data_IF_538282201144
#
_entry.id   IF_538282201144
#
_cell.length_a   1.000
_cell.length_b   1.000
_cell.length_c   1.000
_cell.angle_alpha   90.00
_cell.angle_beta   90.00
_cell.angle_gamma   90.00
#
_symmetry.space_group_name_H-M   'P 1'
#
loop_
_entity.id
_entity.type
_entity.pdbx_description
1 polymer ?
#
# COMPACT_ATOMS: atom_id res chain seq x y z
N UNK A 1 -40.65 8.32 -7.71
CA UNK A 1 -41.27 8.48 -6.75
C UNK A 1 -40.67 7.74 -5.69
N UNK A 2 -39.43 9.11 -5.03
CA UNK A 2 -38.94 9.10 -3.95
C UNK A 2 -40.03 9.04 -2.76
N UNK A 3 -40.32 7.56 -2.37
CA UNK A 3 -40.91 7.67 -0.77
C UNK A 3 -40.27 8.59 0.03
N UNK A 4 -41.14 9.47 0.53
CA UNK A 4 -41.28 10.43 1.43
C UNK A 4 -41.48 10.12 3.23
N UNK A 5 -41.31 8.71 3.49
CA UNK A 5 -41.24 8.30 4.55
C UNK A 5 -39.98 8.40 5.56
N UNK A 6 -39.81 9.71 6.10
CA UNK A 6 -38.98 10.38 6.81
C UNK A 6 -39.53 9.58 8.11
N UNK A 7 -39.15 8.79 8.41
CA UNK A 7 -39.26 7.97 9.97
C UNK A 7 -39.37 9.59 11.00
N UNK A 8 -39.56 10.14 11.99
CA UNK A 8 -39.12 11.19 12.50
C UNK A 8 -38.61 10.96 13.60
N UNK A 9 -37.48 10.79 13.82
CA UNK A 9 -36.89 10.24 15.20
C UNK A 9 -36.60 11.22 16.11
N UNK A 10 -37.30 12.90 15.93
CA UNK A 10 -37.23 13.77 16.86
C UNK A 10 -37.94 13.08 18.10
N UNK A 11 -39.47 12.61 17.81
CA UNK A 11 -39.89 12.10 19.02
C UNK A 11 -38.91 11.13 19.98
N UNK A 12 -38.30 10.60 19.73
CA UNK A 12 -36.58 10.06 20.95
C UNK A 12 -35.91 10.94 21.43
N UNK A 13 -35.81 11.32 22.62
CA UNK A 13 -34.80 11.91 22.95
C UNK A 13 -33.39 11.41 23.04
N UNK A 14 -32.05 12.20 21.95
CA UNK A 14 -30.73 11.22 21.54
C UNK A 14 -30.74 10.95 23.22
N UNK A 15 -30.03 9.81 23.31
CA UNK A 15 -29.22 9.59 24.45
C UNK A 15 -27.61 10.33 24.77
N UNK A 16 -27.25 11.01 25.35
CA UNK A 16 -25.94 11.67 25.52
C UNK A 16 -24.55 10.41 25.74
N UNK A 17 -23.45 10.49 25.42
CA UNK A 17 -22.51 10.04 25.10
C UNK A 17 -22.24 9.33 26.77
N UNK A 18 -22.49 10.20 27.92
CA UNK A 18 -22.07 9.56 29.43
C UNK A 18 -23.54 8.67 29.59
N UNK A 19 -24.62 8.79 28.94
CA UNK A 19 -25.72 7.89 29.03
C UNK A 19 -25.65 6.82 28.98
N UNK A 20 -25.02 6.51 27.56
CA UNK A 20 -24.64 5.48 26.60
C UNK A 20 -23.89 4.53 27.85
N UNK A 21 -22.34 5.58 27.58
CA UNK A 21 -21.17 4.70 28.62
C UNK A 21 -21.79 4.13 30.41
N UNK A 22 -22.48 5.00 30.69
CA UNK A 22 -23.41 4.34 31.78
C UNK A 22 -24.27 2.94 31.26
N UNK A 23 -24.90 2.92 30.49
CA UNK A 23 -25.47 1.76 29.76
C UNK A 23 -24.45 1.02 29.59
N UNK A 24 -23.73 0.85 29.21
CA UNK A 24 -22.44 -0.31 29.01
C UNK A 24 -22.00 -0.71 29.84
N UNK A 25 -21.80 -0.21 30.95
CA UNK A 25 -21.29 -0.76 32.21
C UNK A 25 -22.45 -1.16 32.88
N UNK A 26 -23.47 -0.99 32.67
CA UNK A 26 -24.58 -1.17 33.59
C UNK A 26 -24.44 -2.99 32.79
N UNK A 27 -24.16 -2.90 31.57
CA UNK A 27 -24.28 -4.37 30.70
C UNK A 27 -23.06 -5.25 31.30
N UNK A 28 -22.28 -4.62 31.73
CA UNK A 28 -20.99 -4.95 32.18
C UNK A 28 -20.98 -5.35 33.56
N UNK A 29 -21.80 -5.51 33.97
CA UNK A 29 -22.30 -5.54 35.18
C UNK A 29 -21.35 -5.17 36.56
N UNK A 30 -20.87 -3.77 36.00
CA UNK A 30 -19.62 -2.87 36.78
C UNK A 30 -18.91 -2.33 36.74
N UNK A 31 -18.52 -3.54 35.55
CA UNK A 31 -16.67 -3.93 35.02
C UNK A 31 -16.77 -2.10 34.56
N UNK A 32 -15.42 -1.97 34.41
CA UNK A 32 -14.99 -0.34 33.93
C UNK A 32 -15.17 -0.87 32.05
N UNK A 33 -15.86 0.22 31.30
CA UNK A 33 -15.57 -0.03 30.05
C UNK A 33 -13.85 -0.02 29.20
N UNK A 34 -13.09 0.75 29.99
CA UNK A 34 -11.76 0.49 29.48
C UNK A 34 -11.02 -0.88 29.47
N UNK A 35 -11.67 -1.56 30.53
CA UNK A 35 -11.22 -3.93 30.15
C UNK A 35 -11.44 -4.20 28.86
N UNK A 36 -12.35 -2.80 28.04
CA UNK A 36 -12.80 -3.79 26.83
C UNK A 36 -11.36 -3.04 25.55
N UNK A 37 -10.87 -1.71 25.96
CA UNK A 37 -9.96 -1.04 25.00
C UNK A 37 -8.90 -2.48 24.69
N UNK A 38 -8.54 -2.38 23.21
CA UNK A 38 -7.84 -2.92 22.87
C UNK A 38 -6.85 -2.64 22.78
N UNK A 39 -5.72 -3.31 23.12
CA UNK A 39 -3.92 -2.57 23.62
C UNK A 39 -3.93 -3.32 21.40
N UNK A 40 -3.46 -1.71 21.21
CA UNK A 40 -2.73 -1.58 19.82
C UNK A 40 -1.17 -2.12 20.09
N UNK A 41 -0.32 -1.40 20.60
CA UNK A 41 1.17 -1.11 21.07
C UNK A 41 1.27 -0.57 22.42
N UNK A 42 2.54 -0.78 22.91
CA UNK A 42 2.73 -0.32 24.31
C UNK A 42 2.16 1.35 24.42
N UNK A 43 1.67 1.71 25.05
CA UNK A 43 1.03 3.13 25.57
C UNK A 43 -0.12 3.45 25.03
N UNK A 44 -0.40 2.76 23.75
CA UNK A 44 -1.68 2.69 22.99
C UNK A 44 -2.61 2.26 22.93
N UNK A 45 -3.68 2.57 22.83
CA UNK A 45 -5.04 1.58 22.80
C UNK A 45 -6.13 2.51 22.08
N UNK A 46 -7.28 1.82 21.64
CA UNK A 46 -8.29 1.91 20.96
C UNK A 46 -9.62 1.65 21.65
N UNK A 47 -10.31 2.62 21.97
CA UNK A 47 -11.73 2.25 23.00
C UNK A 47 -12.80 1.75 21.64
N UNK A 48 -13.46 1.05 22.66
CA UNK A 48 -14.78 -0.29 22.22
C UNK A 48 -15.78 0.36 21.01
N UNK A 49 -16.16 1.76 21.30
CA UNK A 49 -16.82 2.52 20.28
C UNK A 49 -16.25 3.85 20.58
N UNK A 50 -16.79 4.69 19.57
CA UNK A 50 -16.55 6.32 19.47
C UNK A 50 -17.80 7.10 19.24
N UNK A 51 -18.12 8.47 19.31
CA UNK A 51 -18.95 9.39 18.93
C UNK A 51 -18.88 10.39 18.20
N UNK A 52 -19.54 10.91 17.71
CA UNK A 52 -19.31 11.98 16.89
C UNK A 52 -18.55 13.24 17.24
N UNK A 53 -18.79 13.86 18.43
CA UNK A 53 -18.32 14.51 19.34
C UNK A 53 -16.76 14.55 19.91
N UNK A 54 -16.78 13.23 19.82
CA UNK A 54 -15.32 12.61 20.17
C UNK A 54 -13.95 12.86 18.95
N UNK A 55 -14.33 12.43 18.33
CA UNK A 55 -13.90 12.32 16.59
C UNK A 55 -13.54 13.26 15.94
N UNK A 56 -12.25 13.76 16.15
CA UNK A 56 -11.91 15.08 14.74
C UNK A 56 -11.59 14.33 13.16
N UNK A 57 -12.02 14.73 12.38
CA UNK A 57 -11.80 13.99 11.02
C UNK A 57 -10.41 13.68 10.37
N UNK A 58 -9.19 12.39 10.41
CA UNK A 58 -8.20 13.43 9.21
C UNK A 58 -8.71 13.30 7.84
N UNK A 59 -8.16 15.26 7.83
CA UNK A 59 -8.16 15.47 6.57
C UNK A 59 -6.66 15.01 5.44
N UNK A 60 -7.64 14.15 4.59
CA UNK A 60 -6.66 14.16 3.27
C UNK A 60 -7.04 14.98 2.10
N UNK A 61 -6.50 16.05 1.74
CA UNK A 61 -6.53 16.70 0.27
C UNK A 61 -7.12 15.75 -1.06
N UNK A 62 -8.39 15.98 -1.42
CA UNK A 62 -8.50 15.61 -2.42
C UNK A 62 -7.41 16.01 -3.78
N UNK A 63 -6.05 14.74 -4.22
CA UNK A 63 -5.47 14.77 -5.00
C UNK A 63 -5.44 13.30 -6.16
N UNK A 64 -4.99 14.26 -7.03
CA UNK A 64 -5.19 13.32 -8.44
C UNK A 64 -4.74 11.60 -7.53
N UNK A 65 -5.36 10.92 -7.37
CA UNK A 65 -5.58 9.71 -7.09
C UNK A 65 -5.85 8.50 -8.63
N UNK A 66 -4.98 7.26 -8.32
CA UNK A 66 -5.63 6.39 -9.15
C UNK A 66 -6.64 6.23 -9.13
N UNK A 67 -7.65 5.95 -10.48
CA UNK A 67 -9.20 5.85 -10.54
C UNK A 67 -9.43 4.28 -9.85
N UNK A 68 -8.21 3.42 -10.06
CA UNK A 68 -8.38 2.19 -9.71
C UNK A 68 -6.95 1.60 -9.11
N UNK A 69 -6.48 0.39 -8.51
CA UNK A 69 -5.51 -0.02 -8.05
C UNK A 69 -5.26 -0.83 -9.36
N UNK A 70 -3.85 -1.33 -9.65
CA UNK A 70 -2.97 -2.51 -10.68
C UNK A 70 -3.27 -3.59 -9.84
N UNK A 71 -3.98 -4.09 -10.45
CA UNK A 71 -3.90 -5.69 -9.92
C UNK A 71 -2.33 -6.48 -10.34
N UNK A 72 -1.60 -6.43 -9.39
CA UNK A 72 -0.09 -6.60 -9.43
C UNK A 72 -0.09 -8.24 -8.77
N UNK A 73 0.76 -8.90 -10.08
CA UNK A 73 1.13 -10.32 -9.80
C UNK A 73 2.62 -10.29 -10.13
N UNK A 74 3.23 -11.28 -8.86
CA UNK A 74 4.58 -11.63 -8.53
C UNK A 74 5.17 -12.72 -9.18
N UNK A 75 6.05 -12.76 -10.24
CA UNK A 75 6.76 -13.62 -10.67
C UNK A 75 7.94 -13.61 -10.85
N UNK A 76 8.30 -14.91 -10.13
CA UNK A 76 9.93 -14.99 -9.78
C UNK A 76 10.67 -15.50 -11.01
N UNK A 77 12.13 -14.86 -11.13
CA UNK A 77 12.83 -15.37 -12.39
C UNK A 77 13.61 -15.97 -11.60
N UNK A 78 14.09 -17.09 -12.09
CA UNK A 78 14.40 -17.94 -11.05
C UNK A 78 16.18 -18.67 -12.65
N UNK A 79 15.96 -18.58 -13.69
CA UNK A 79 16.87 -18.95 -14.53
C UNK A 79 15.74 -19.44 -15.78
N UNK A 80 14.99 -20.32 -15.38
CA UNK A 80 14.04 -20.76 -16.18
C UNK A 80 13.15 -19.55 -17.18
N UNK A 81 13.78 -18.86 -17.97
CA UNK A 81 13.43 -17.91 -18.73
C UNK A 81 12.16 -18.88 -19.48
N UNK A 82 11.85 -19.45 -20.32
CA UNK A 82 10.56 -19.69 -20.78
C UNK A 82 9.67 -20.17 -19.75
N UNK A 83 9.97 -20.60 -18.83
CA UNK A 83 9.05 -20.59 -17.62
C UNK A 83 8.24 -19.02 -16.97
N UNK A 84 9.36 -18.08 -16.86
CA UNK A 84 9.06 -17.13 -16.53
C UNK A 84 8.01 -16.54 -17.40
N UNK A 85 8.53 -16.14 -18.78
CA UNK A 85 8.10 -16.09 -19.70
C UNK A 85 6.40 -16.46 -20.21
N UNK A 86 6.38 -17.73 -19.77
CA UNK A 86 5.05 -18.18 -19.65
C UNK A 86 4.13 -17.42 -18.66
N UNK A 87 4.77 -17.80 -17.57
CA UNK A 87 3.73 -17.12 -16.21
C UNK A 87 3.59 -15.62 -16.44
N UNK A 88 4.67 -14.81 -17.00
CA UNK A 88 3.85 -13.49 -17.73
C UNK A 88 2.82 -13.49 -18.25
N UNK A 89 2.79 -14.32 -19.51
CA UNK A 89 2.05 -14.28 -20.50
C UNK A 89 0.47 -14.89 -19.69
N UNK A 90 0.56 -15.83 -18.83
CA UNK A 90 -0.83 -16.20 -17.57
C UNK A 90 -1.59 -14.92 -17.08
N UNK A 91 -0.22 -14.64 -16.47
CA UNK A 91 -1.08 -13.57 -15.67
C UNK A 91 -1.51 -12.10 -16.17
N UNK A 92 -1.38 -11.46 -17.75
CA UNK A 92 -1.37 -10.57 -18.09
C UNK A 92 -2.68 -10.97 -19.15
N UNK A 93 -2.98 -12.47 -19.86
CA UNK A 93 -3.97 -13.00 -20.14
C UNK A 93 -5.29 -13.33 -18.72
N UNK A 94 -4.67 -13.13 -17.49
CA UNK A 94 -5.74 -13.45 -16.39
C UNK A 94 -6.20 -12.47 -15.83
N UNK A 95 -5.84 -11.22 -16.47
CA UNK A 95 -6.19 -9.53 -15.96
C UNK A 95 -5.30 -9.10 -15.27
N UNK A 96 -4.27 -9.69 -14.50
CA UNK A 96 -2.88 -8.83 -14.18
C UNK A 96 -2.68 -7.18 -14.88
N UNK A 97 -2.53 -6.47 -14.96
CA UNK A 97 -2.48 -5.45 -15.17
C UNK A 97 -0.73 -4.23 -14.79
N UNK A 98 -0.37 -4.87 -13.56
CA UNK A 98 1.13 -5.05 -12.95
C UNK A 98 1.79 -6.49 -13.03
N UNK A 99 2.94 -6.30 -13.52
CA UNK A 99 4.39 -7.00 -13.58
C UNK A 99 4.95 -6.88 -11.86
N UNK A 100 4.87 -7.96 -10.89
CA UNK A 100 6.30 -7.71 -10.32
C UNK A 100 7.18 -8.76 -10.54
N UNK A 101 8.32 -8.42 -11.41
CA UNK A 101 9.46 -9.02 -11.37
C UNK A 101 10.50 -9.55 -10.71
N UNK A 102 10.62 -10.94 -9.65
CA UNK A 102 11.74 -11.17 -8.93
C UNK A 102 12.42 -11.31 -9.71
N UNK A 103 13.94 -10.92 -9.89
CA UNK A 103 15.08 -11.53 -10.28
C UNK A 103 16.01 -12.05 -9.17
N UNK A 104 16.05 -13.28 -9.02
CA UNK A 104 16.58 -13.87 -7.38
C UNK A 104 18.09 -14.09 -8.54
N UNK A 105 17.87 -14.31 -9.67
CA UNK A 105 18.85 -14.75 -10.09
C UNK A 105 18.77 -14.20 -11.47
N UNK A 106 19.89 -14.27 -12.87
CA UNK A 106 19.65 -13.68 -14.25
C UNK A 106 20.80 -12.49 -13.94
N UNK A 107 20.88 -11.78 -15.37
CA UNK A 107 21.25 -10.86 -15.94
C UNK A 107 20.29 -9.82 -16.42
N UNK A 108 20.84 -8.58 -16.78
CA UNK A 108 19.83 -7.35 -17.97
C UNK A 108 18.99 -8.05 -18.80
N UNK A 109 20.15 -8.73 -19.37
CA UNK A 109 19.50 -9.07 -21.26
C UNK A 109 18.22 -10.51 -20.74
N UNK A 110 18.19 -10.97 -19.73
CA UNK A 110 16.58 -11.52 -19.46
C UNK A 110 15.66 -11.24 -19.91
N UNK A 111 15.35 -9.93 -19.48
CA UNK A 111 14.54 -9.18 -19.37
C UNK A 111 13.72 -9.18 -20.49
N UNK A 112 14.59 -9.03 -21.78
CA UNK A 112 13.67 -8.98 -22.64
C UNK A 112 13.26 -10.23 -23.63
N UNK A 113 13.71 -11.22 -22.83
CA UNK A 113 13.23 -13.32 -23.01
C UNK A 113 11.88 -12.48 -22.28
N UNK A 114 12.00 -12.45 -21.16
CA UNK A 114 10.84 -12.56 -20.29
C UNK A 114 9.70 -12.00 -20.40
N UNK A 115 10.01 -10.22 -21.49
CA UNK A 115 9.17 -9.90 -21.32
C UNK A 115 8.71 -9.45 -22.72
N UNK A 116 8.96 -10.71 -24.20
CA UNK A 116 9.14 -10.56 -25.41
C UNK A 116 7.60 -10.91 -25.19
N UNK A 117 6.85 -9.88 -25.94
CA UNK A 117 5.20 -9.77 -26.43
C UNK A 117 4.49 -8.93 -25.93
N UNK A 118 5.32 -8.64 -24.68
CA UNK A 118 4.47 -7.34 -23.62
C UNK A 118 4.36 -6.44 -24.24
N UNK A 119 3.71 -5.58 -24.09
CA UNK A 119 3.00 -4.78 -24.51
C UNK A 119 3.03 -3.52 -23.16
N UNK A 120 4.31 -3.07 -22.91
CA UNK A 120 4.80 -2.33 -21.49
C UNK A 120 4.06 -0.83 -21.27
N UNK A 121 3.50 -0.65 -22.40
CA UNK A 121 2.63 0.89 -22.13
C UNK A 121 1.22 0.55 -21.92
N UNK A 122 0.86 -0.28 -21.78
CA UNK A 122 -0.52 -1.24 -20.76
C UNK A 122 -0.14 -1.40 -19.54
N UNK A 123 0.91 -1.62 -18.99
CA UNK A 123 1.02 -2.11 -17.96
C UNK A 123 1.57 -1.44 -17.05
N UNK A 124 2.16 -1.72 -15.51
CA UNK A 124 2.65 -0.92 -14.58
C UNK A 124 4.10 -1.93 -14.25
N UNK A 125 5.24 -1.91 -14.07
CA UNK A 125 6.45 -3.12 -13.67
C UNK A 125 7.10 -2.54 -13.07
N UNK A 126 7.37 -3.56 -11.51
CA UNK A 126 8.01 -3.30 -10.83
C UNK A 126 8.83 -4.20 -10.70
N UNK A 127 10.16 -4.24 -10.76
CA UNK A 127 11.40 -5.01 -10.48
C UNK A 127 12.09 -5.05 -8.99
N UNK A 128 12.30 -6.19 -8.83
CA UNK A 128 12.83 -6.31 -7.60
C UNK A 128 14.05 -7.72 -7.57
N UNK A 129 14.71 -7.73 -6.56
CA UNK A 129 15.33 -9.12 -6.62
C UNK A 129 16.52 -9.16 -6.48
N UNK A 130 17.48 -10.17 -5.39
CA UNK A 130 18.94 -9.70 -5.29
C UNK A 130 19.97 -9.30 -6.58
N UNK A 131 19.92 -9.77 -7.70
CA UNK A 131 20.18 -9.90 -9.01
C UNK A 131 20.28 -8.58 -9.58
N UNK A 132 19.03 -7.85 -9.44
CA UNK A 132 18.56 -6.66 -10.14
C UNK A 132 19.35 -5.57 -9.25
N UNK A 133 19.18 -6.02 -7.18
CA UNK A 133 20.23 -5.27 -6.54
C UNK A 133 21.50 -4.96 -6.68
N UNK A 134 22.82 -5.58 -7.34
CA UNK A 134 23.80 -5.54 -7.79
C UNK A 134 23.89 -4.77 -9.24
N UNK A 135 22.73 -5.00 -10.01
CA UNK A 135 23.09 -5.15 -11.59
C UNK A 135 22.12 -4.14 -12.27
N UNK A 136 21.46 -3.00 -11.43
CA UNK A 136 20.61 -2.56 -11.84
C UNK A 136 20.74 -1.80 -13.40
N UNK A 137 22.23 -0.89 -13.31
CA UNK A 137 22.07 -0.40 -14.68
C UNK A 137 22.17 -1.39 -15.64
N UNK A 138 22.58 -2.58 -15.78
CA UNK A 138 22.36 -3.63 -16.57
C UNK A 138 20.83 -3.46 -17.08
N UNK A 139 19.95 -4.07 -16.32
CA UNK A 139 18.72 -4.35 -16.37
C UNK A 139 17.94 -2.71 -17.20
N UNK A 140 18.31 -1.70 -16.53
CA UNK A 140 17.75 -0.47 -17.44
C UNK A 140 18.11 -0.38 -18.25
N UNK A 141 19.50 -0.82 -18.91
CA UNK A 141 20.05 -0.68 -20.12
C UNK A 141 19.27 -1.69 -21.20
N UNK A 142 19.30 -2.62 -20.89
CA UNK A 142 18.62 -3.60 -21.63
C UNK A 142 17.26 -3.40 -21.58
N UNK A 143 16.26 -2.60 -20.80
CA UNK A 143 14.95 -2.53 -21.16
C UNK A 143 15.09 -1.61 -21.94
N UNK A 144 15.81 -0.33 -21.94
CA UNK A 144 15.66 1.15 -22.61
C UNK A 144 16.00 0.79 -24.32
N UNK A 145 16.47 -0.82 -24.72
CA UNK A 145 16.56 -1.10 -25.64
C UNK A 145 15.11 -1.62 -26.57
N UNK A 146 14.49 -1.70 -25.59
CA UNK A 146 13.37 -2.73 -26.33
C UNK A 146 11.78 -1.66 -25.50
N UNK A 147 12.27 -1.19 -25.25
CA UNK A 147 11.25 -0.04 -23.88
C UNK A 147 11.09 0.94 -24.79
N UNK A 148 10.72 1.31 -25.73
CA UNK A 148 10.25 2.71 -26.39
C UNK A 148 10.14 3.64 -26.39
N UNK A 149 9.22 3.42 -25.16
CA UNK A 149 7.98 4.63 -24.23
C UNK A 149 8.49 5.12 -22.97
N UNK A 150 8.24 6.30 -23.43
CA UNK A 150 8.33 7.55 -22.27
C UNK A 150 7.52 7.52 -21.22
N UNK A 151 6.16 6.58 -21.84
CA UNK A 151 5.29 6.39 -20.45
C UNK A 151 5.23 5.23 -19.95
N UNK A 152 6.40 4.39 -19.84
CA UNK A 152 6.82 3.13 -19.10
C UNK A 152 6.27 3.45 -17.34
N UNK A 153 5.52 3.37 -16.55
CA UNK A 153 5.16 3.19 -15.44
C UNK A 153 6.19 1.77 -14.44
N UNK A 154 7.83 2.68 -14.33
CA UNK A 154 8.27 1.68 -13.77
C UNK A 154 8.78 1.61 -11.97
N UNK A 155 8.78 0.66 -11.51
CA UNK A 155 9.47 0.67 -10.21
C UNK A 155 10.20 0.06 -9.92
N UNK A 156 11.34 0.34 -9.20
CA UNK A 156 12.56 -0.39 -8.54
C UNK A 156 12.80 -0.50 -7.17
N UNK A 157 13.13 -2.24 -6.50
CA UNK A 157 12.83 -1.88 -4.81
C UNK A 157 14.24 -2.38 -4.50
N UNK A 158 14.26 -2.53 -3.10
CA UNK A 158 15.84 -2.03 -2.71
C UNK A 158 17.06 -1.94 -2.83
N UNK A 159 18.46 -2.27 -2.70
CA UNK A 159 19.33 -2.04 -3.24
C UNK A 159 19.82 -1.48 -4.31
N UNK A 160 18.91 -2.25 -5.11
CA UNK A 160 18.84 -1.05 -6.73
C UNK A 160 18.99 0.58 -6.43
N UNK A 161 18.57 1.17 -5.72
CA UNK A 161 19.04 2.46 -6.27
C UNK A 161 20.21 2.64 -5.89
N UNK A 162 20.84 2.43 -4.61
CA UNK A 162 22.43 2.29 -4.50
C UNK A 162 23.27 2.25 -6.02
N UNK A 163 23.12 1.41 -6.73
CA UNK A 163 23.72 1.52 -7.63
C UNK A 163 23.44 2.21 -8.92
N UNK A 164 22.61 2.78 -9.00
CA UNK A 164 22.02 3.83 -9.64
C UNK A 164 22.98 5.25 -9.82
N UNK A 165 23.10 5.51 -10.99
CA UNK A 165 23.52 7.43 -10.62
C UNK A 165 22.55 8.45 -10.27
N UNK A 166 22.24 9.35 -10.20
CA UNK A 166 21.76 10.37 -10.04
C UNK A 166 21.17 11.12 -11.36
N UNK A 167 22.15 11.08 -12.46
CA UNK A 167 22.04 11.09 -13.48
C UNK A 167 20.94 10.39 -14.63
N UNK A 168 20.94 9.34 -14.41
CA UNK A 168 20.50 8.26 -14.69
C UNK A 168 18.52 8.27 -14.48
N UNK A 169 18.70 8.86 -12.91
CA UNK A 169 17.36 9.05 -12.46
C UNK A 169 16.43 10.21 -13.04
N UNK A 170 17.38 11.17 -12.89
CA UNK A 170 16.92 12.62 -13.81
C UNK A 170 17.59 12.75 -14.79
N UNK A 171 16.38 13.46 -15.59
CA UNK A 171 16.31 13.57 -16.89
C UNK A 171 16.43 12.09 -17.58
N UNK A 172 16.81 11.56 -16.98
CA UNK A 172 17.15 10.12 -18.04
C UNK A 172 15.71 9.54 -18.99
N UNK A 173 15.94 8.35 -19.47
CA UNK A 173 15.10 7.69 -20.34
C UNK A 173 13.78 7.11 -19.78
N UNK A 174 13.61 7.47 -18.16
CA UNK A 174 12.27 6.48 -17.16
C UNK A 174 11.95 7.44 -16.93
N UNK A 175 11.03 8.83 -16.96
CA UNK A 175 10.16 9.56 -16.25
C UNK A 175 9.40 9.67 -15.55
N UNK A 176 8.95 8.27 -15.19
CA UNK A 176 8.03 7.85 -14.64
C UNK A 176 8.53 6.75 -13.24
N UNK A 177 9.91 6.78 -13.35
CA UNK A 177 10.72 6.42 -12.42
C UNK A 177 10.34 6.12 -11.24
N UNK A 178 10.48 4.65 -10.64
CA UNK A 178 10.24 5.16 -8.98
C UNK A 178 11.31 4.01 -8.42
N UNK A 179 12.35 4.65 -7.58
CA UNK A 179 13.42 4.29 -7.59
C UNK A 179 13.51 4.28 -5.96
N UNK A 180 13.09 5.22 -5.16
CA UNK A 180 13.23 5.04 -3.61
C UNK A 180 12.30 4.30 -3.09
N UNK A 181 12.11 2.79 -2.68
CA UNK A 181 11.35 1.99 -1.99
C UNK A 181 11.62 2.32 -0.76
N UNK A 182 10.40 2.89 -0.13
CA UNK A 182 10.34 2.46 1.72
C UNK A 182 9.70 1.95 1.71
N UNK A 183 10.16 1.09 2.60
CA UNK A 183 9.35 -0.38 3.40
C UNK A 183 8.76 -0.12 4.60
N UNK A 184 7.16 -0.37 4.84
CA UNK A 184 6.23 0.17 5.93
C UNK A 184 6.17 -1.45 6.12
N UNK A 185 6.49 -2.31 7.56
CA UNK A 185 5.76 -3.70 8.04
C UNK A 185 5.23 -3.10 9.18
N UNK A 186 3.58 -3.63 9.08
CA UNK A 186 3.13 -3.25 10.30
C UNK A 186 3.08 -4.52 11.29
N UNK A 187 4.04 -5.65 11.19
CA UNK A 187 3.71 -7.17 12.03
C UNK A 187 4.38 -6.31 13.00
N UNK A 188 5.75 -5.22 13.51
CA UNK A 188 6.03 -5.05 14.90
C UNK A 188 5.67 -3.69 15.42
N UNK A 189 4.49 -3.80 14.76
CA UNK A 189 3.78 -2.50 15.93
C UNK A 189 3.61 -0.95 14.09
N UNK A 190 2.82 -0.85 13.76
CA UNK A 190 2.52 0.09 12.97
C UNK A 190 3.28 1.97 13.24
N UNK A 191 3.25 2.05 14.42
CA UNK A 191 3.96 3.35 15.48
C UNK A 191 4.76 3.66 14.61
N UNK A 192 6.01 2.59 15.36
CA UNK A 192 7.10 2.04 15.15
C UNK A 192 7.49 2.80 13.12
N UNK A 193 6.80 1.31 12.65
CA UNK A 193 7.18 0.98 11.25
C UNK A 193 6.92 2.51 10.54
N UNK A 194 5.69 3.43 10.88
CA UNK A 194 5.51 4.77 10.47
C UNK A 194 6.60 5.43 10.61
N UNK A 195 6.83 5.52 11.65
CA UNK A 195 8.34 6.62 12.38
C UNK A 195 9.26 6.62 11.32
N UNK A 196 9.85 5.15 10.99
CA UNK A 196 11.15 4.62 10.68
C UNK A 196 11.11 5.04 9.21
N UNK A 197 9.78 4.78 8.53
CA UNK A 197 9.01 5.25 6.81
C UNK A 197 9.59 7.01 6.94
N UNK A 198 9.15 7.53 7.88
CA UNK A 198 9.48 8.92 7.77
C UNK A 198 10.89 9.61 7.66
N UNK A 199 11.87 8.76 8.86
CA UNK A 199 13.35 8.34 8.59
C UNK A 199 13.84 8.44 7.58
N UNK A 200 13.52 6.90 6.93
CA UNK A 200 13.97 6.92 5.80
C UNK A 200 13.56 7.82 4.35
N UNK A 201 12.42 8.45 4.48
CA UNK A 201 12.01 9.59 3.35
C UNK A 201 12.77 10.68 4.00
N UNK A 202 12.84 10.89 4.99
CA UNK A 202 14.05 12.13 5.36
C UNK A 202 15.28 12.24 4.91
N UNK A 203 16.02 10.86 5.09
CA UNK A 203 17.61 10.79 4.39
C UNK A 203 17.01 10.42 2.73
N UNK A 204 16.08 10.10 2.11
CA UNK A 204 16.19 9.40 0.82
C UNK A 204 16.33 11.43 0.17
N UNK A 205 15.41 12.32 0.98
CA UNK A 205 15.14 13.68 0.18
C UNK A 205 16.93 14.43 0.77
N UNK A 206 17.37 14.24 1.47
CA UNK A 206 19.01 14.53 2.04
C UNK A 206 19.58 14.10 0.73
N UNK A 207 19.93 12.73 0.30
CA UNK A 207 20.31 12.33 -0.53
C UNK A 207 20.08 13.05 -2.34
N UNK A 208 18.71 13.34 -2.47
CA UNK A 208 18.01 13.93 -3.46
C UNK A 208 18.48 15.17 -3.70
N UNK A 209 18.37 15.91 -2.75
CA UNK A 209 19.08 17.61 -2.15
C UNK A 209 20.98 17.54 -2.61
N UNK A 210 21.58 16.65 -1.99
CA UNK A 210 23.17 16.76 -2.20
C UNK A 210 23.16 16.29 -3.31
N UNK A 211 22.46 15.24 -4.44
CA UNK A 211 22.62 15.03 -5.67
C UNK A 211 21.69 16.37 -6.97
N UNK A 212 21.84 17.85 -6.28
CA UNK A 212 21.16 18.74 -6.67
C UNK A 212 19.64 18.53 -7.35
N UNK A 213 19.22 17.19 -6.81
CA UNK A 213 17.62 16.98 -6.81
C UNK A 213 17.04 18.65 -6.42
N UNK A 214 15.72 19.32 -7.36
CA UNK A 214 14.51 19.92 -6.73
C UNK A 214 13.91 18.94 -5.73
N UNK A 215 12.98 19.78 -4.99
CA UNK A 215 12.13 19.19 -3.80
C UNK A 215 11.18 18.46 -4.57
N UNK A 216 10.36 19.49 -5.41
CA UNK A 216 9.21 19.35 -6.16
C UNK A 216 9.03 18.02 -7.50
N UNK A 217 10.20 17.95 -7.63
CA UNK A 217 10.61 16.51 -8.80
C UNK A 217 11.07 15.38 -7.94
N UNK A 218 11.68 15.11 -6.99
CA UNK A 218 12.04 14.28 -6.25
C UNK A 218 10.92 13.78 -5.65
N UNK A 219 9.88 14.11 -4.93
CA UNK A 219 8.64 13.67 -4.77
C UNK A 219 8.27 12.36 -5.39
N UNK A 220 8.41 12.21 -7.13
CA UNK A 220 8.08 11.45 -8.00
C UNK A 220 8.76 10.21 -7.86
N UNK A 221 9.52 9.87 -7.66
CA UNK A 221 10.51 9.08 -7.43
C UNK A 221 10.81 8.15 -6.24
N UNK A 222 9.35 8.96 -5.01
CA UNK A 222 9.25 7.42 -3.76
C UNK A 222 8.43 6.94 -4.56
N UNK A 223 8.73 5.08 -3.88
CA UNK A 223 7.09 3.80 -3.78
C UNK A 223 7.11 4.07 -2.53
N UNK A 224 6.24 3.40 -2.32
CA UNK A 224 5.98 2.58 -0.62
C UNK A 224 5.55 1.21 -0.73
N UNK A 225 6.55 0.57 -0.10
CA UNK A 225 6.04 -1.08 0.07
C UNK A 225 5.01 -1.19 0.99
N UNK A 226 3.65 -0.75 1.07
CA UNK A 226 3.09 -1.26 2.46
C UNK A 226 2.75 -2.88 2.96
N UNK A 227 3.57 -3.35 3.71
CA UNK A 227 2.67 -4.98 3.72
C UNK A 227 1.78 -4.95 4.59
N UNK A 228 0.47 -5.50 4.42
CA UNK A 228 -0.26 -5.38 5.02
C UNK A 228 -0.75 -6.85 6.01
N UNK A 229 -0.82 -6.52 6.99
CA UNK A 229 -1.99 -7.54 7.68
C UNK A 229 -3.17 -8.08 7.75
N UNK A 230 -3.14 -8.94 8.47
CA UNK A 230 -4.80 -9.63 9.20
C UNK A 230 -5.68 -8.71 9.52
N UNK A 231 -5.44 -7.67 10.33
CA UNK A 231 -6.13 -6.35 11.18
C UNK A 231 -6.48 -6.07 9.83
N UNK A 232 -7.85 -5.68 9.47
CA UNK A 232 -8.79 -4.96 8.90
C UNK A 232 -8.23 -3.32 8.89
N UNK A 233 -8.53 -3.21 10.35
CA UNK A 233 -8.67 -1.52 10.87
C UNK A 233 -7.46 -1.43 10.94
N UNK A 234 -6.80 -1.69 11.42
CA UNK A 234 -4.97 -1.19 11.24
C UNK A 234 -4.28 -0.89 10.16
N UNK A 235 -4.78 -2.14 9.12
CA UNK A 235 -4.30 -1.77 7.77
C UNK A 235 -4.47 -0.41 7.10
N UNK A 236 -6.35 -0.39 7.06
CA UNK A 236 -6.73 1.14 6.79
C UNK A 236 -6.31 1.98 7.61
N UNK A 237 -6.03 2.10 8.64
CA UNK A 237 -5.89 3.36 9.77
C UNK A 237 -4.60 3.55 9.08
N UNK A 238 -3.30 2.76 9.07
CA UNK A 238 -2.16 3.09 8.59
C UNK A 238 -1.82 3.67 7.51
N UNK A 239 -2.59 2.86 6.26
CA UNK A 239 -2.33 3.44 5.01
C UNK A 239 -2.95 4.95 4.88
N UNK A 240 -3.75 5.24 6.01
CA UNK A 240 -4.43 6.71 5.66
C UNK A 240 -3.44 7.45 6.83
N UNK A 241 -3.19 6.88 7.73
CA UNK A 241 -1.98 7.73 8.55
C UNK A 241 -0.44 7.99 7.76
N UNK A 242 -0.36 7.58 7.45
CA UNK A 242 1.00 7.18 6.29
C UNK A 242 0.65 8.43 5.36
N UNK A 243 -0.40 8.95 4.27
CA UNK A 243 -0.65 9.54 3.58
C UNK A 243 -0.72 10.80 4.27
N UNK A 244 -1.11 11.11 5.40
CA UNK A 244 -1.30 12.69 6.41
C UNK A 244 -0.26 12.88 6.92
N UNK A 245 1.07 11.90 7.49
CA UNK A 245 2.41 11.76 7.81
C UNK A 245 3.67 12.09 6.31
N UNK A 246 2.98 11.91 5.27
CA UNK A 246 3.81 12.03 3.66
C UNK A 246 3.46 13.49 3.27
N UNK A 247 2.10 13.81 3.60
CA UNK A 247 1.77 15.45 3.40
C UNK A 247 2.73 16.39 4.37
N UNK A 248 3.08 16.00 5.71
CA UNK A 248 3.93 16.84 6.76
C UNK A 248 5.32 16.68 6.24
N UNK A 249 5.90 15.90 5.39
CA UNK A 249 6.63 15.77 5.33
C UNK A 249 7.18 17.16 4.13
N UNK A 250 5.97 16.79 2.69
CA UNK A 250 6.73 17.33 2.00
C UNK A 250 6.32 18.77 2.46
N UNK A 251 5.20 18.98 3.20
CA UNK A 251 5.03 20.40 3.85
C UNK A 251 6.50 21.01 4.17
N UNK A 252 6.92 20.14 5.38
CA UNK A 252 8.19 20.31 6.11
C UNK A 252 9.47 20.39 4.73
N UNK A 253 8.80 20.11 3.86
CA UNK A 253 10.15 19.87 2.66
C UNK A 253 10.12 21.29 1.58
N UNK A 254 9.24 22.04 2.37
CA UNK A 254 8.84 23.29 1.23
C UNK A 254 8.29 22.84 0.16
N UNK A 255 7.47 22.03 -0.01
CA UNK A 255 6.62 22.21 -1.54
C UNK A 255 5.64 22.43 -1.36
N UNK A 256 5.32 23.15 -2.86
CA UNK A 256 4.05 23.98 -3.00
C UNK A 256 3.11 23.01 -3.39
N UNK A 257 3.44 22.24 -4.38
CA UNK A 257 2.52 21.35 -5.18
C UNK A 257 3.55 19.63 -4.57
N UNK A 258 2.13 19.33 -4.46
CA UNK A 258 1.91 18.06 -3.57
C UNK A 258 1.16 16.92 -4.55
N UNK A 259 2.20 15.27 -4.74
CA UNK A 259 1.56 14.71 -4.80
C UNK A 259 1.48 13.72 -3.98
N UNK A 260 0.54 12.04 -4.08
CA UNK A 260 0.77 10.71 -3.71
C UNK A 260 2.08 10.18 -3.92
N UNK A 261 2.47 9.56 -3.34
CA UNK A 261 3.69 8.58 -3.57
C UNK A 261 2.80 7.20 -4.10
N UNK A 262 3.89 6.73 -4.88
CA UNK A 262 2.89 5.30 -5.44
C UNK A 262 2.96 4.26 -3.61
N UNK A 263 1.82 3.88 -3.82
CA UNK A 263 1.79 2.49 -2.35
C UNK A 263 1.39 1.42 -3.18
N UNK A 264 2.33 0.78 -2.72
CA UNK A 264 2.61 -0.73 -3.70
C UNK A 264 1.88 -1.67 -2.27
N UNK A 265 1.18 -2.09 -2.26
CA UNK A 265 0.24 -2.79 -0.74
C UNK A 265 0.80 -4.37 -1.52
N UNK A 266 1.23 -4.93 -0.32
CA UNK A 266 1.27 -6.50 -0.15
C UNK A 266 0.66 -7.31 0.97
N UNK A 267 0.02 -8.19 0.27
CA UNK A 267 -0.68 -8.79 1.52
C UNK A 267 0.39 -10.31 1.92
N UNK A 268 0.30 -9.80 2.87
CA UNK A 268 1.40 -10.91 3.67
C UNK A 268 0.39 -12.05 4.97
N UNK A 269 0.78 -12.91 4.48
CA UNK A 269 -0.02 -14.34 5.46
C UNK A 269 1.12 -14.78 6.08
N UNK A 270 0.80 -15.77 7.89
CA UNK A 270 1.10 -16.19 8.15
C UNK A 270 2.04 -17.53 7.72
N UNK A 271 2.91 -18.11 7.63
CA UNK A 271 3.47 -19.59 7.17
C UNK A 271 2.82 -20.70 7.73
N UNK A 272 2.46 -20.54 9.26
CA UNK A 272 2.10 -21.32 10.21
C UNK A 272 0.75 -21.71 9.54
N UNK A 273 0.09 -21.58 8.58
CA UNK A 273 -1.08 -22.38 9.02
C UNK A 273 -1.17 -22.96 6.96
N UNK A 274 -1.14 -23.97 6.85
CA UNK A 274 -1.15 -24.86 5.41
C UNK A 274 -2.07 -24.78 4.98
N UNK A 275 -3.33 -24.48 5.14
CA UNK A 275 -4.95 -24.59 5.00
C UNK A 275 -5.24 -23.29 3.55
N UNK A 276 -4.82 -23.54 2.16
CA UNK A 276 -5.26 -23.42 1.08
C UNK A 276 -6.11 -22.02 1.34
N UNK A 277 -7.55 -22.47 1.99
CA UNK A 277 -8.78 -22.21 1.88
C UNK A 277 -8.61 -20.92 2.69
N UNK A 278 -7.85 -21.27 3.83
CA UNK A 278 -7.89 -20.13 5.24
C UNK A 278 -7.68 -18.75 4.46
N UNK A 279 -6.01 -18.78 3.96
CA UNK A 279 -5.13 -18.05 3.59
C UNK A 279 -5.88 -17.48 2.23
N UNK A 280 -7.02 -17.68 1.80
CA UNK A 280 -7.53 -17.10 0.60
C UNK A 280 -8.42 -16.05 1.61
N UNK A 281 -9.10 -16.57 2.62
CA UNK A 281 -10.04 -15.75 3.36
C UNK A 281 -9.16 -14.14 3.73
N UNK A 282 -7.99 -14.54 4.03
CA UNK A 282 -6.88 -13.61 5.36
C UNK A 282 -6.29 -12.78 3.76
N UNK A 283 -6.18 -13.35 2.63
CA UNK A 283 -6.15 -12.60 1.20
C UNK A 283 -7.40 -11.30 1.12
N UNK A 284 -8.84 -12.08 1.13
CA UNK A 284 -9.75 -11.46 0.67
C UNK A 284 -10.00 -10.28 1.66
N UNK A 285 -9.59 -10.31 3.27
CA UNK A 285 -9.70 -9.61 4.08
C UNK A 285 -8.52 -8.14 3.89
N UNK A 286 -7.51 -8.28 3.53
CA UNK A 286 -6.20 -7.90 3.16
C UNK A 286 -6.11 -6.68 1.92
N UNK A 287 -7.06 -7.63 1.13
CA UNK A 287 -7.40 -7.04 -0.35
C UNK A 287 -8.33 -5.85 -0.41
N UNK A 288 -9.20 -6.08 0.45
CA UNK A 288 -11.18 -5.65 1.06
C UNK A 288 -10.03 -3.80 2.03
N UNK A 289 -8.47 -4.08 2.92
CA UNK A 289 -8.26 -2.75 3.50
C UNK A 289 -7.49 -2.50 2.45
N UNK A 290 -6.75 -3.10 1.39
CA UNK A 290 -6.29 -2.11 0.50
C UNK A 290 -6.93 -1.29 -0.33
N UNK A 291 -8.40 -1.82 -1.09
CA UNK A 291 -9.14 -0.81 -1.23
C UNK A 291 -9.92 -0.17 -1.00
N UNK A 292 -10.13 0.28 0.49
CA UNK A 292 -10.80 1.25 1.27
C UNK A 292 -9.03 1.79 1.44
N UNK A 293 -8.22 1.82 1.88
CA UNK A 293 -6.55 2.50 1.76
C UNK A 293 -6.74 2.99 0.64
N UNK A 294 -7.25 2.71 -0.59
CA UNK A 294 -6.62 3.45 -2.20
C UNK A 294 -5.46 3.33 -2.46
N UNK A 295 -4.71 1.84 -2.26
CA UNK A 295 -3.54 2.01 -3.18
C UNK A 295 -3.54 1.59 -4.21
N UNK A 296 -1.94 1.95 -4.98
CA UNK A 296 -1.81 2.22 -6.27
C UNK A 296 -1.62 0.95 -6.56
N UNK A 297 -1.39 0.06 -5.99
CA UNK A 297 -1.41 -1.57 -6.45
C UNK A 297 -1.33 -2.86 -5.39
N UNK A 298 -1.62 -3.74 -5.95
CA UNK A 298 -2.20 -4.66 -5.09
C UNK A 298 -1.44 -6.06 -5.25
N UNK A 299 -0.69 -6.62 -4.58
CA UNK A 299 -0.05 -8.09 -4.54
C UNK A 299 -0.81 -8.79 -4.12
N UNK A 300 -1.01 -9.69 -3.76
CA UNK A 300 -1.64 -11.11 -3.08
C UNK A 300 -1.14 -12.48 -3.79
N UNK A 301 -0.30 -12.91 -2.20
CA UNK A 301 0.07 -14.11 -2.65
C UNK A 301 -0.10 -15.48 -2.90
N UNK A 302 0.84 -15.77 -3.94
CA UNK A 302 0.45 -17.16 -4.56
C UNK A 302 0.74 -18.64 -3.89
N UNK A 303 0.14 -18.83 -3.01
CA UNK A 303 0.18 -19.46 -1.74
C UNK A 303 -0.17 -21.16 -2.03
N UNK A 304 0.12 -22.37 -1.64
CA UNK A 304 -0.52 -23.70 -1.71
C UNK A 304 1.40 -24.70 -2.44
N UNK A 305 0.52 -26.02 -2.90
CA UNK A 305 1.61 -26.97 -3.40
C UNK A 305 1.55 -26.07 -4.93
N UNK A 306 2.90 -26.59 -5.67
CA UNK A 306 2.96 -26.53 -7.17
C UNK A 306 1.95 -27.04 -8.57
N UNK A 307 1.06 -27.95 -7.62
CA UNK A 307 -0.20 -28.45 -8.55
C UNK A 307 -1.83 -27.50 -8.12
N UNK A 308 -1.51 -26.67 -7.11
CA UNK A 308 -2.56 -25.79 -6.61
C UNK A 308 -2.22 -24.47 -7.17
N UNK A 309 -1.15 -23.88 -7.12
CA UNK A 309 -0.64 -22.76 -7.99
C UNK A 309 -1.33 -21.59 -9.07
N UNK A 310 -1.76 -22.80 -10.37
CA UNK A 310 -2.40 -21.97 -11.25
C UNK A 310 -4.10 -21.43 -10.63
N UNK A 311 -4.71 -22.90 -9.44
CA UNK A 311 -5.87 -22.20 -9.40
C UNK A 311 -5.70 -21.21 -8.29
N UNK A 312 -4.58 -20.96 -7.18
CA UNK A 312 -4.16 -20.15 -6.62
C UNK A 312 -4.05 -18.84 -7.56
N UNK A 313 -3.44 -18.80 -8.07
CA UNK A 313 -3.26 -17.94 -8.95
C UNK A 313 -4.69 -16.88 -10.05
N UNK A 314 -5.40 -17.82 -10.10
CA UNK A 314 -6.62 -17.42 -10.31
C UNK A 314 -7.58 -16.63 -9.36
N UNK A 315 -7.65 -16.99 -8.62
CA UNK A 315 -8.62 -16.65 -7.37
C UNK A 315 -7.84 -15.55 -6.93
N UNK A 316 -6.50 -15.00 -6.55
CA UNK A 316 -5.55 -13.89 -5.96
C UNK A 316 -6.20 -12.76 -7.40
N UNK A 317 -5.89 -13.00 -8.62
CA UNK A 317 -6.58 -11.90 -9.49
C UNK A 317 -7.93 -12.00 -9.29
N UNK A 318 -8.79 -12.95 -9.26
CA UNK A 318 -9.97 -12.51 -9.39
C UNK A 318 -10.72 -12.18 -8.09
N UNK A 319 -9.98 -12.09 -6.86
CA UNK A 319 -10.21 -11.67 -6.05
C UNK A 319 -10.39 -10.19 -5.74
N UNK A 320 -9.35 -9.77 -6.89
CA UNK A 320 -9.30 -8.22 -6.76
C UNK A 320 -10.24 -7.77 -8.28
N UNK A 321 -10.69 -8.68 -9.49
CA UNK A 321 -11.34 -7.92 -9.49
C UNK A 321 -12.75 -8.03 -9.42
N UNK A 322 -13.00 -8.63 -8.63
CA UNK A 322 -14.89 -8.90 -7.83
C UNK A 322 -14.81 -7.66 -7.12
N UNK A 323 -13.64 -7.05 -6.37
CA UNK A 323 -13.73 -5.66 -5.74
C UNK A 323 -14.00 -5.16 -6.67
N UNK A 324 -13.24 -5.12 -7.85
CA UNK A 324 -13.46 -3.64 -8.44
C UNK A 324 -14.80 -3.44 -9.45
N UNK A 325 -15.13 -5.07 -10.08
CA UNK A 325 -16.23 -4.82 -11.03
C UNK A 325 -17.34 -5.12 -10.71
N UNK A 326 -17.58 -6.12 -9.23
CA UNK A 326 -19.03 -5.94 -8.58
C UNK A 326 -19.26 -5.60 -7.50
N UNK A 327 -18.06 -5.58 -6.83
CA UNK A 327 -18.06 -4.55 -5.46
C UNK A 327 -18.20 -3.16 -5.66
N UNK A 328 -17.51 -2.37 -6.46
CA UNK A 328 -17.32 -1.33 -6.83
C UNK A 328 -16.63 -0.31 -5.81
N UNK A 329 -15.96 -0.80 -4.83
CA UNK A 329 -14.42 -0.46 -4.33
C UNK A 329 -13.68 0.59 -4.67
N UNK A 330 -13.67 0.68 -5.81
CA UNK A 330 -12.72 1.81 -6.50
C UNK A 330 -13.32 2.89 -7.05
N UNK A 331 -15.14 3.08 -7.22
CA UNK A 331 -15.54 4.16 -7.07
C UNK A 331 -16.05 5.41 -6.12
N UNK A 332 -15.44 5.32 -4.60
CA UNK A 332 -15.92 6.13 -4.32
C UNK A 332 -14.15 6.40 -3.59
N UNK A 333 -14.05 7.41 -3.67
CA UNK A 333 -12.57 7.97 -2.83
C UNK A 333 -12.96 8.32 -1.35
N UNK A 334 -11.81 7.89 -1.08
CA UNK A 334 -12.02 6.91 0.58
C UNK A 334 -13.26 6.57 1.52
N UNK A 335 -14.08 5.51 1.24
CA UNK A 335 -14.86 5.41 1.95
C UNK A 335 -14.90 5.20 3.14
N UNK A 336 -13.48 4.90 4.22
CA UNK A 336 -13.35 5.21 5.31
C UNK A 336 -13.40 6.34 6.13
N UNK A 337 -13.77 7.66 5.22
CA UNK A 337 -14.04 8.90 5.61
C UNK A 337 -15.09 9.10 6.71
N UNK A 338 -14.85 9.76 7.86
CA UNK A 338 -15.95 9.73 8.50
C UNK A 338 -16.39 8.85 9.87
N UNK A 339 -16.09 7.58 8.99
CA UNK A 339 -15.88 6.46 10.13
C UNK A 339 -15.20 6.65 11.70
N UNK A 340 -15.99 6.78 12.63
CA UNK A 340 -15.24 7.14 13.52
C UNK A 340 -14.20 6.54 14.28
N UNK A 341 -14.51 5.05 14.40
CA UNK A 341 -13.26 4.25 14.76
C UNK A 341 -12.05 4.69 14.09
N UNK A 342 -11.73 4.50 12.52
CA UNK A 342 -11.05 4.33 11.74
C UNK A 342 -10.37 5.76 11.64
N UNK A 343 -11.37 6.67 11.44
CA UNK A 343 -10.75 8.27 12.26
C UNK A 343 -9.68 8.41 13.32
N UNK A 344 -10.32 7.82 14.14
CA UNK A 344 -9.54 7.95 15.92
C UNK A 344 -8.36 7.10 15.78
N UNK A 345 -8.28 5.79 14.90
CA UNK A 345 -7.04 5.02 15.16
C UNK A 345 -6.16 5.57 14.09
N UNK A 346 -6.27 6.35 13.17
CA UNK A 346 -5.52 7.32 12.13
C UNK A 346 -5.06 8.26 12.48
N UNK A 347 -5.74 8.89 13.15
CA UNK A 347 -5.24 10.09 14.22
C UNK A 347 -4.19 9.61 15.23
N UNK A 348 -4.89 8.48 16.14
CA UNK A 348 -3.27 7.99 17.21
C UNK A 348 -2.38 7.79 16.51
N UNK A 349 -2.09 7.07 15.25
CA UNK A 349 -1.01 6.36 14.46
C UNK A 349 -0.27 7.94 14.20
N UNK A 350 -1.14 8.66 13.36
CA UNK A 350 -0.48 9.79 13.17
C UNK A 350 -0.03 10.67 13.94
N UNK A 351 -0.35 11.41 15.24
CA UNK A 351 0.13 11.56 16.58
C UNK A 351 1.64 11.33 17.01
N UNK A 352 1.50 9.92 17.08
CA UNK A 352 2.47 9.01 17.69
C UNK A 352 3.56 8.56 17.23
N UNK A 353 3.59 8.23 15.65
CA UNK A 353 4.81 8.20 14.96
C UNK A 353 5.56 9.27 14.86
N UNK A 354 4.60 10.56 14.61
CA UNK A 354 5.15 11.65 14.50
C UNK A 354 6.01 12.52 15.89
N UNK A 355 5.38 11.60 17.05
CA UNK A 355 5.75 11.99 18.24
C UNK A 355 7.53 11.11 17.81
N UNK A 356 7.59 9.84 17.64
CA UNK A 356 8.29 9.13 17.95
C UNK A 356 9.38 9.45 16.93
N UNK A 357 9.16 10.10 15.74
CA UNK A 357 9.93 10.26 14.64
C UNK A 357 10.77 11.36 14.51
N UNK A 358 9.93 12.61 15.86
CA UNK A 358 10.92 13.74 16.16
C UNK A 358 11.53 13.25 17.59
N UNK A 359 11.39 12.39 17.83
CA UNK A 359 12.22 11.84 19.09
C UNK A 359 13.85 11.32 18.06
N UNK A 360 13.94 10.87 17.07
CA UNK A 360 14.76 10.00 16.60
C UNK A 360 15.78 11.11 16.13
N UNK A 361 14.86 11.86 15.58
CA UNK A 361 15.34 12.70 13.99
C UNK A 361 16.26 14.02 14.44
#
# INVERSE_FOLDING_TARGET
MSVENKINWSEFEGLSTEEWKASIEKYLKGKPLEELEQSIEEGYSIAPFYRKEEVEPLLLPSLNAPKTWAIAEKIEVAGDLAASKKAVAEALNGGANMLVLDFQKGKGKDIKEVLQGVHLNMISLKMQGEALGIFAEDYLRELGRFSYSSDLDLLLSGNSFQALSWQQLYGGTYPKLRAFQINICLKDGAITALSDALMEIKFAFEELRAAGAPPWDAQHYFQINFELEENYFRSISAIRAFKRLWLGVLEAQGLEKVSWPWIHAQAVVAERKEDLYWQMIANSTQALAAAVGQVNSLELPILGTAEQRPFARRIARNAQHLLQLESHLNEVEDPAAGAYYIEKYSQMLVKASWEQFLEKA
#
